data_IF_992603701681
#
_entry.id   IF_992603701681
#
_cell.length_a   1.000
_cell.length_b   1.000
_cell.length_c   1.000
_cell.angle_alpha   90.00
_cell.angle_beta   90.00
_cell.angle_gamma   90.00
#
_symmetry.space_group_name_H-M   'P 1'
#
loop_
_entity.id
_entity.type
_entity.pdbx_description
1 polymer ?
#
# COMPACT_ATOMS: atom_id res chain seq x y z
N UNK A 1 -19.22 41.74 37.16
CA UNK A 1 -19.10 40.49 37.74
C UNK A 1 -19.74 39.45 36.21
N UNK A 2 -19.05 39.07 36.09
CA UNK A 2 -18.56 38.22 34.82
C UNK A 2 -19.87 36.97 34.27
N UNK A 3 -20.54 37.63 33.15
CA UNK A 3 -21.34 36.84 32.61
C UNK A 3 -20.73 35.73 31.70
N UNK A 4 -20.76 34.15 32.28
CA UNK A 4 -20.79 32.97 31.07
C UNK A 4 -21.69 33.29 30.15
N UNK A 5 -21.23 33.23 29.19
CA UNK A 5 -21.51 32.86 27.43
C UNK A 5 -22.57 31.54 27.69
N UNK A 6 -23.50 31.59 27.39
CA UNK A 6 -24.02 30.85 26.89
C UNK A 6 -23.77 29.68 25.49
N UNK A 7 -23.57 28.74 25.61
CA UNK A 7 -22.73 27.72 24.75
C UNK A 7 -23.82 27.34 23.55
N UNK A 8 -25.40 27.28 23.41
CA UNK A 8 -26.34 26.64 22.38
C UNK A 8 -26.86 27.72 21.58
N UNK A 9 -26.67 27.08 20.57
CA UNK A 9 -27.09 28.17 19.23
C UNK A 9 -28.63 28.41 19.85
N UNK A 10 -29.38 27.54 19.85
CA UNK A 10 -31.06 28.16 20.45
C UNK A 10 -30.93 29.19 21.14
N UNK A 11 -30.52 30.10 22.31
CA UNK A 11 -30.08 31.13 22.50
C UNK A 11 -30.70 32.40 21.78
N UNK A 12 -30.03 32.16 20.54
CA UNK A 12 -30.55 33.35 19.71
C UNK A 12 -32.11 33.75 19.37
N UNK A 13 -32.99 32.81 19.38
CA UNK A 13 -34.46 32.88 19.38
C UNK A 13 -34.91 33.04 20.37
N UNK A 14 -34.50 33.15 21.49
CA UNK A 14 -34.95 32.42 23.03
C UNK A 14 -34.52 33.55 24.50
N UNK A 15 -35.26 34.24 25.27
CA UNK A 15 -34.48 35.26 25.75
C UNK A 15 -35.01 34.63 27.97
N UNK A 16 -34.10 34.62 28.36
CA UNK A 16 -34.30 33.99 30.00
C UNK A 16 -35.24 34.83 30.26
N UNK A 17 -36.14 34.44 31.36
CA UNK A 17 -37.22 34.90 31.76
C UNK A 17 -36.76 34.88 33.22
N UNK A 18 -36.84 33.31 33.81
CA UNK A 18 -36.55 33.31 35.19
C UNK A 18 -35.49 31.78 35.30
N UNK A 19 -34.92 31.64 36.42
CA UNK A 19 -33.96 30.59 36.69
C UNK A 19 -34.08 29.15 36.02
N UNK A 20 -35.66 28.97 35.79
CA UNK A 20 -36.29 27.77 35.32
C UNK A 20 -37.05 28.36 34.14
N UNK A 21 -37.40 29.28 33.71
CA UNK A 21 -38.34 29.29 32.03
C UNK A 21 -37.58 30.57 31.42
N UNK A 22 -37.51 30.57 29.95
CA UNK A 22 -37.54 31.21 29.12
C UNK A 22 -38.65 31.32 28.08
N UNK A 23 -38.44 32.72 27.44
CA UNK A 23 -39.40 33.29 26.45
C UNK A 23 -39.19 33.18 24.83
N UNK A 24 -39.67 32.39 24.10
CA UNK A 24 -39.29 32.52 22.50
C UNK A 24 -39.91 33.97 22.43
N UNK A 25 -38.78 34.64 21.33
CA UNK A 25 -39.01 35.81 20.41
C UNK A 25 -40.20 35.92 19.63
N UNK A 26 -39.78 34.87 19.18
CA UNK A 26 -41.09 34.58 17.70
C UNK A 26 -42.63 34.49 18.25
N UNK A 27 -42.54 33.82 18.92
CA UNK A 27 -43.99 33.59 19.38
C UNK A 27 -44.71 33.78 20.86
N UNK A 28 -43.43 34.60 21.35
CA UNK A 28 -43.97 34.70 22.88
C UNK A 28 -44.18 33.76 24.07
N UNK A 29 -44.18 32.85 23.46
CA UNK A 29 -44.48 31.72 24.52
C UNK A 29 -42.94 31.25 25.74
N UNK A 30 -44.05 31.28 26.61
CA UNK A 30 -42.54 30.58 27.84
C UNK A 30 -43.12 29.16 27.77
N UNK A 31 -41.40 28.85 28.06
CA UNK A 31 -41.42 27.55 28.13
C UNK A 31 -40.60 27.10 29.51
N UNK A 32 -40.53 26.00 30.25
CA UNK A 32 -40.06 25.55 30.81
C UNK A 32 -38.74 24.81 30.55
N UNK A 33 -37.59 24.79 31.55
CA UNK A 33 -36.29 24.57 31.57
C UNK A 33 -36.17 22.82 31.71
N UNK A 34 -36.94 22.80 32.83
CA UNK A 34 -36.86 21.12 32.80
C UNK A 34 -35.68 21.30 34.39
N UNK A 35 -35.11 22.18 34.74
CA UNK A 35 -34.31 22.58 36.36
C UNK A 35 -34.06 24.23 36.52
N UNK A 36 -33.51 24.01 37.54
CA UNK A 36 -32.83 25.32 38.12
C UNK A 36 -31.50 25.37 38.02
N UNK A 37 -31.22 26.96 37.07
CA UNK A 37 -29.87 27.56 37.10
C UNK A 37 -29.05 26.71 36.34
N UNK A 38 -28.10 26.01 36.45
CA UNK A 38 -27.06 25.28 36.45
C UNK A 38 -27.76 23.82 35.47
N UNK A 39 -28.72 23.47 35.96
CA UNK A 39 -29.15 21.93 35.96
C UNK A 39 -29.97 22.54 34.47
N UNK A 40 -30.53 23.32 33.93
CA UNK A 40 -31.62 23.63 32.89
C UNK A 40 -31.21 23.62 31.92
N UNK A 41 -31.81 22.77 31.11
CA UNK A 41 -31.38 22.25 29.82
C UNK A 41 -31.93 23.33 28.55
N UNK A 42 -31.72 23.04 27.40
CA UNK A 42 -32.07 23.60 26.42
C UNK A 42 -33.04 22.93 25.40
N UNK A 43 -33.49 21.63 25.97
CA UNK A 43 -33.92 20.64 25.05
C UNK A 43 -35.55 20.81 24.74
N UNK A 44 -35.93 21.90 25.47
CA UNK A 44 -37.68 22.48 25.56
C UNK A 44 -37.52 22.94 24.40
N UNK A 45 -36.69 24.26 24.17
CA UNK A 45 -36.30 25.19 23.48
C UNK A 45 -36.32 24.67 21.96
N UNK A 46 -35.97 23.93 21.91
CA UNK A 46 -35.19 23.31 20.82
C UNK A 46 -36.30 22.53 20.31
N UNK A 47 -37.40 21.61 21.50
CA UNK A 47 -38.01 20.75 20.45
C UNK A 47 -39.72 22.18 20.25
N UNK A 48 -39.53 23.11 20.89
CA UNK A 48 -40.33 24.06 20.65
C UNK A 48 -39.89 25.00 19.19
N UNK A 49 -38.77 25.09 18.80
CA UNK A 49 -38.32 25.44 17.43
C UNK A 49 -38.80 24.41 16.37
N UNK A 50 -38.12 23.33 16.76
CA UNK A 50 -38.52 22.15 15.82
C UNK A 50 -40.04 21.96 15.41
N UNK A 51 -41.08 22.14 16.23
CA UNK A 51 -42.26 22.30 15.88
C UNK A 51 -43.07 23.81 15.41
N UNK A 52 -43.00 24.65 16.00
CA UNK A 52 -43.32 25.96 15.55
C UNK A 52 -42.40 26.80 14.60
N UNK A 53 -41.56 26.60 14.70
CA UNK A 53 -40.12 27.05 13.72
C UNK A 53 -39.84 26.30 13.15
N UNK A 54 -40.03 25.66 11.98
CA UNK A 54 -38.99 24.73 11.34
C UNK A 54 -38.00 25.11 11.07
N UNK A 55 -38.13 26.65 9.90
CA UNK A 55 -37.39 27.63 9.85
C UNK A 55 -35.84 27.97 10.48
N UNK A 56 -36.18 28.26 11.42
CA UNK A 56 -35.44 28.87 13.15
C UNK A 56 -34.18 27.18 12.90
N UNK A 57 -35.22 26.22 13.36
CA UNK A 57 -34.76 25.26 13.57
C UNK A 57 -33.83 24.29 12.77
N UNK A 58 -34.18 24.93 11.55
CA UNK A 58 -33.15 24.08 10.20
C UNK A 58 -31.69 25.03 10.33
N UNK A 59 -32.41 26.39 10.30
CA UNK A 59 -30.72 27.31 10.74
C UNK A 59 -29.92 27.01 11.65
N UNK A 60 -30.50 26.75 12.88
CA UNK A 60 -29.61 26.64 14.05
C UNK A 60 -28.77 24.90 13.89
N UNK A 61 -29.65 23.53 13.50
CA UNK A 61 -29.52 21.88 13.32
C UNK A 61 -29.24 21.62 12.40
N UNK A 62 -29.68 22.39 11.35
CA UNK A 62 -29.44 21.84 9.76
C UNK A 62 -28.07 21.61 9.04
N UNK A 63 -27.31 20.87 9.13
CA UNK A 63 -26.32 20.29 8.01
C UNK A 63 -26.29 18.73 7.76
N UNK A 64 -26.31 18.55 6.41
CA UNK A 64 -26.17 17.55 5.86
C UNK A 64 -27.01 16.00 5.77
N UNK A 65 -27.83 16.25 5.17
CA UNK A 65 -27.51 14.95 3.61
C UNK A 65 -28.94 15.22 2.56
N UNK A 66 -28.53 15.60 1.61
CA UNK A 66 -29.25 15.70 0.13
C UNK A 66 -29.18 14.29 -0.37
N UNK A 67 -30.39 14.21 -1.02
CA UNK A 67 -31.21 13.02 -1.56
C UNK A 67 -31.99 11.59 -1.24
N UNK A 68 -32.98 11.31 -0.99
CA UNK A 68 -33.85 10.84 -1.91
C UNK A 68 -35.08 10.84 -2.39
N UNK A 69 -35.75 10.49 -2.95
CA UNK A 69 -37.23 10.90 -4.08
C UNK A 69 -38.48 10.17 -3.58
N UNK A 70 -39.48 10.67 -3.06
CA UNK A 70 -40.38 10.20 -3.38
C UNK A 70 -41.06 8.81 -3.14
N UNK A 71 -41.87 8.08 -2.35
CA UNK A 71 -42.90 7.70 -2.68
C UNK A 71 -44.09 8.36 -1.35
N UNK A 72 -45.17 8.71 -2.48
CA UNK A 72 -46.65 9.02 -1.92
C UNK A 72 -47.37 7.55 -1.49
N UNK A 73 -47.80 8.06 -0.15
CA UNK A 73 -49.12 7.39 0.08
C UNK A 73 -50.00 8.15 0.79
N UNK A 74 -51.07 8.20 0.76
CA UNK A 74 -52.23 8.61 0.96
C UNK A 74 -53.27 7.89 2.09
N UNK A 75 -53.55 9.70 2.76
CA UNK A 75 -53.89 9.17 4.13
C UNK A 75 -55.15 8.50 4.65
N UNK A 76 -54.94 7.76 5.37
CA UNK A 76 -55.88 7.72 6.36
C UNK A 76 -55.68 7.91 7.96
N UNK A 77 -56.28 8.73 8.37
CA UNK A 77 -56.53 9.46 9.70
C UNK A 77 -57.52 7.93 10.50
N UNK A 78 -56.70 7.32 11.43
CA UNK A 78 -57.57 7.12 12.59
C UNK A 78 -56.83 7.77 14.17
N UNK A 79 -57.50 8.69 14.60
CA UNK A 79 -57.21 9.15 16.03
C UNK A 79 -56.88 8.09 16.94
N UNK A 80 -56.05 7.81 17.42
CA UNK A 80 -56.11 7.21 19.07
C UNK A 80 -55.07 8.14 19.83
N UNK A 81 -55.45 8.64 20.89
CA UNK A 81 -55.03 9.10 22.19
C UNK A 81 -53.68 8.21 22.72
N UNK A 82 -52.79 9.00 22.51
CA UNK A 82 -51.15 8.63 23.36
C UNK A 82 -51.94 8.84 24.53
N UNK A 83 -52.22 8.40 25.78
CA UNK A 83 -52.01 8.70 26.92
C UNK A 83 -50.76 7.44 27.38
N UNK A 84 -49.96 7.63 28.06
CA UNK A 84 -49.42 6.94 28.60
C UNK A 84 -48.45 5.64 28.45
N UNK A 85 -47.22 5.26 29.04
CA UNK A 85 -46.57 4.47 29.14
C UNK A 85 -45.28 4.27 28.52
N UNK A 86 -44.46 3.94 28.79
CA UNK A 86 -43.36 2.71 28.29
C UNK A 86 -43.71 1.61 28.32
N UNK A 87 -44.24 1.01 27.53
CA UNK A 87 -44.77 -0.32 27.52
C UNK A 87 -43.58 -1.32 28.26
N UNK A 88 -43.46 -1.55 29.34
CA UNK A 88 -42.78 -2.87 30.10
C UNK A 88 -42.52 -3.94 29.09
N UNK A 89 -41.47 -4.38 28.66
CA UNK A 89 -41.68 -5.28 27.37
C UNK A 89 -42.19 -6.57 28.00
N UNK A 90 -43.11 -7.59 27.09
CA UNK A 90 -43.42 -8.76 27.61
C UNK A 90 -42.57 -9.83 28.09
N UNK A 91 -42.57 -10.91 28.69
CA UNK A 91 -41.82 -11.84 29.20
C UNK A 91 -41.68 -12.39 27.74
N UNK A 92 -42.45 -12.66 26.50
CA UNK A 92 -42.01 -13.09 25.38
C UNK A 92 -40.81 -11.62 24.98
N UNK A 93 -40.57 -10.57 25.15
CA UNK A 93 -39.65 -9.55 24.48
C UNK A 93 -38.55 -9.31 25.46
N UNK A 94 -38.62 -10.06 26.53
CA UNK A 94 -37.84 -10.26 27.19
C UNK A 94 -36.51 -11.84 27.13
N UNK A 95 -37.67 -12.64 26.51
CA UNK A 95 -36.91 -13.74 26.14
C UNK A 95 -36.72 -13.78 24.80
N UNK A 96 -37.18 -12.84 23.51
CA UNK A 96 -36.78 -12.93 22.61
C UNK A 96 -35.21 -11.88 22.42
N UNK A 97 -35.14 -11.10 23.45
CA UNK A 97 -33.98 -10.44 23.25
C UNK A 97 -32.66 -11.29 23.79
N UNK A 98 -32.82 -12.37 24.76
CA UNK A 98 -32.10 -13.16 24.88
C UNK A 98 -31.37 -14.27 23.57
N UNK A 99 -32.63 -14.56 22.88
CA UNK A 99 -32.81 -15.87 22.12
C UNK A 99 -31.30 -15.37 21.01
N UNK A 100 -30.19 -16.27 21.57
CA UNK A 100 -29.01 -16.18 20.42
C UNK A 100 -29.55 -16.08 18.43
N UNK A 101 -28.86 -15.49 17.97
CA UNK A 101 -29.38 -15.70 16.88
C UNK A 101 -29.20 -17.29 15.87
N UNK A 102 -29.92 -17.49 14.82
CA UNK A 102 -29.78 -18.50 14.15
C UNK A 102 -28.67 -18.03 13.24
N UNK A 103 -27.74 -18.85 12.49
CA UNK A 103 -26.53 -18.78 11.91
C UNK A 103 -27.68 -17.70 10.35
N UNK A 104 -28.44 -18.45 10.18
CA UNK A 104 -28.68 -17.76 8.69
C UNK A 104 -29.63 -16.28 9.05
N UNK A 105 -29.87 -15.74 10.67
CA UNK A 105 -30.69 -14.68 10.75
C UNK A 105 -29.38 -13.63 10.08
N UNK A 106 -30.39 -12.75 9.10
CA UNK A 106 -29.95 -11.63 8.16
C UNK A 106 -29.16 -10.79 9.01
N UNK A 107 -29.35 -10.50 10.79
CA UNK A 107 -27.98 -9.53 11.31
C UNK A 107 -27.16 -10.58 12.10
N UNK A 108 -27.38 -12.03 12.08
CA UNK A 108 -25.76 -12.75 12.01
C UNK A 108 -24.95 -12.98 11.06
N UNK A 109 -25.94 -12.96 9.63
CA UNK A 109 -25.40 -13.30 8.36
C UNK A 109 -24.11 -11.53 8.16
N UNK A 110 -25.10 -10.41 8.73
CA UNK A 110 -24.14 -8.82 8.13
C UNK A 110 -23.11 -9.32 9.22
N UNK A 111 -23.14 -9.61 10.35
CA UNK A 111 -21.47 -9.68 11.36
C UNK A 111 -20.91 -10.95 10.82
N UNK A 112 -21.33 -11.89 10.33
CA UNK A 112 -20.37 -12.66 9.47
C UNK A 112 -19.25 -12.27 8.16
N UNK A 113 -20.12 -11.35 7.29
CA UNK A 113 -19.54 -10.65 6.87
C UNK A 113 -18.80 -9.31 7.07
N UNK A 114 -19.10 -8.79 8.20
CA UNK A 114 -18.04 -7.98 8.60
C UNK A 114 -16.85 -8.19 9.50
N UNK A 115 -17.17 -9.24 10.04
CA UNK A 115 -16.16 -10.26 10.65
C UNK A 115 -15.22 -10.79 9.51
N UNK A 116 -15.83 -11.48 8.17
CA UNK A 116 -14.73 -11.73 7.42
C UNK A 116 -14.43 -11.09 6.06
N UNK A 117 -14.73 -9.73 6.11
CA UNK A 117 -14.13 -8.58 5.66
C UNK A 117 -12.75 -7.90 6.35
N UNK A 118 -13.14 -8.00 7.80
CA UNK A 118 -12.10 -7.59 8.87
C UNK A 118 -11.01 -8.62 8.43
N UNK A 119 -10.71 -10.00 8.72
CA UNK A 119 -9.77 -10.68 8.25
C UNK A 119 -9.10 -10.56 6.92
N UNK A 120 -10.01 -10.55 5.97
CA UNK A 120 -9.44 -9.91 4.51
C UNK A 120 -8.41 -8.78 4.79
N UNK A 121 -9.26 -8.05 5.00
CA UNK A 121 -8.52 -6.48 5.02
C UNK A 121 -7.28 -6.34 5.72
N UNK A 122 -7.65 -6.75 6.86
CA UNK A 122 -6.74 -7.10 8.17
C UNK A 122 -5.38 -7.92 8.40
N UNK A 123 -5.78 -8.94 7.05
CA UNK A 123 -4.88 -9.83 6.60
C UNK A 123 -4.96 -10.58 7.94
N UNK A 124 -5.99 -11.25 9.00
CA UNK A 124 -5.97 -11.99 10.15
C UNK A 124 -6.13 -13.37 9.77
N UNK A 125 -5.60 -13.98 10.84
CA UNK A 125 -5.74 -15.95 10.27
C UNK A 125 -7.35 -15.82 11.04
N UNK A 126 -7.99 -16.87 10.17
CA UNK A 126 -9.23 -17.28 10.45
C UNK A 126 -9.38 -18.02 12.18
N UNK A 127 -8.20 -17.99 12.68
CA UNK A 127 -8.36 -18.64 14.13
C UNK A 127 -8.94 -17.60 14.93
N UNK A 128 -8.88 -15.84 14.46
CA UNK A 128 -9.34 -15.05 15.67
C UNK A 128 -10.17 -15.22 15.83
N UNK A 129 -11.44 -15.80 15.60
CA UNK A 129 -12.70 -16.02 15.92
C UNK A 129 -13.03 -17.01 16.93
N UNK A 130 -11.70 -18.18 17.09
CA UNK A 130 -11.82 -18.89 17.80
C UNK A 130 -10.43 -18.78 18.86
N UNK A 131 -9.44 -18.73 18.81
CA UNK A 131 -8.24 -18.33 19.53
C UNK A 131 -8.06 -16.90 20.64
N UNK A 132 -8.55 -15.67 19.78
CA UNK A 132 -8.26 -15.00 20.72
C UNK A 132 -9.17 -14.40 21.64
N UNK A 133 -9.17 -14.35 22.77
CA UNK A 133 -9.98 -14.34 23.65
C UNK A 133 -10.62 -12.97 24.48
N UNK A 134 -9.73 -12.03 24.00
CA UNK A 134 -9.74 -10.65 24.01
C UNK A 134 -11.30 -9.88 22.77
N UNK A 135 -10.94 -10.51 21.46
CA UNK A 135 -11.46 -10.49 20.57
C UNK A 135 -13.35 -10.62 20.91
N UNK A 136 -13.11 -12.17 21.30
CA UNK A 136 -14.73 -12.77 21.57
C UNK A 136 -15.40 -12.12 22.56
N UNK A 137 -14.25 -11.49 23.85
CA UNK A 137 -15.25 -11.26 24.39
C UNK A 137 -15.64 -9.89 24.50
N UNK A 138 -14.78 -8.89 23.63
CA UNK A 138 -15.33 -7.31 22.87
C UNK A 138 -16.54 -7.71 22.14
N UNK A 139 -16.72 -8.90 21.10
CA UNK A 139 -17.62 -8.83 20.49
C UNK A 139 -19.32 -9.76 21.35
N UNK A 140 -19.10 -10.76 22.47
CA UNK A 140 -19.83 -10.83 23.24
C UNK A 140 -20.80 -9.62 24.04
N UNK A 141 -19.52 -8.72 24.34
CA UNK A 141 -20.48 -8.11 25.36
C UNK A 141 -21.08 -6.47 24.21
N UNK A 142 -20.51 -6.13 23.05
CA UNK A 142 -21.56 -5.57 22.33
C UNK A 142 -22.57 -5.82 21.78
N UNK A 143 -22.50 -7.82 21.10
CA UNK A 143 -23.68 -8.70 20.66
C UNK A 143 -23.57 -9.73 21.09
N UNK A 144 -24.14 -9.72 22.58
CA UNK A 144 -24.00 -10.85 23.23
C UNK A 144 -25.30 -11.97 22.42
N UNK A 145 -26.28 -11.32 21.20
CA UNK A 145 -27.22 -12.60 20.99
C UNK A 145 -26.47 -13.39 19.42
N UNK A 146 -25.57 -12.69 19.64
CA UNK A 146 -24.46 -13.16 18.27
C UNK A 146 -23.40 -14.56 18.22
N UNK A 147 -23.41 -15.76 18.40
CA UNK A 147 -22.64 -16.25 18.18
C UNK A 147 -21.65 -16.30 16.68
N UNK A 148 -20.68 -16.29 17.46
CA UNK A 148 -19.23 -16.22 16.19
C UNK A 148 -19.21 -17.45 15.44
N UNK A 149 -19.34 -17.39 14.56
CA UNK A 149 -18.93 -18.87 13.40
C UNK A 149 -17.45 -19.72 13.85
N UNK A 150 -17.38 -20.69 13.64
CA UNK A 150 -16.38 -21.37 13.72
C UNK A 150 -15.03 -20.74 12.37
N UNK A 151 -13.88 -21.13 12.46
CA UNK A 151 -12.87 -20.94 11.62
C UNK A 151 -13.32 -21.61 10.15
N UNK A 152 -13.67 -22.40 10.33
CA UNK A 152 -14.07 -23.92 9.37
C UNK A 152 -14.94 -22.84 8.47
N UNK A 153 -16.30 -22.04 9.28
CA UNK A 153 -17.91 -21.80 8.54
C UNK A 153 -16.87 -20.12 8.24
N UNK A 154 -16.54 -19.78 8.08
CA UNK A 154 -15.68 -18.64 7.86
C UNK A 154 -14.69 -18.72 6.78
N UNK A 155 -13.70 -19.99 6.41
CA UNK A 155 -12.87 -20.03 5.47
C UNK A 155 -14.05 -20.62 4.11
N UNK A 156 -14.95 -21.75 4.46
CA UNK A 156 -15.81 -22.26 3.33
C UNK A 156 -16.96 -21.85 2.81
N UNK A 157 -17.75 -20.57 3.70
CA UNK A 157 -18.73 -19.83 3.47
C UNK A 157 -18.66 -18.94 3.24
N UNK A 158 -17.91 -18.09 4.14
CA UNK A 158 -17.92 -16.34 3.92
C UNK A 158 -17.00 -15.63 3.55
N UNK A 159 -15.70 -16.29 3.58
CA UNK A 159 -14.47 -15.73 2.62
C UNK A 159 -15.30 -16.00 0.84
N UNK A 160 -15.68 -17.27 0.86
CA UNK A 160 -15.33 -17.64 -0.80
C UNK A 160 -16.61 -16.68 -1.44
N UNK A 161 -17.98 -15.82 -0.17
CA UNK A 161 -19.02 -15.50 -0.71
C UNK A 161 -18.36 -14.17 -0.47
N UNK A 162 -17.67 -13.14 -0.23
CA UNK A 162 -17.08 -11.98 0.11
C UNK A 162 -15.85 -11.90 -1.41
N UNK A 163 -15.13 -13.24 -1.62
CA UNK A 163 -14.10 -13.31 -2.80
C UNK A 163 -15.01 -13.03 -4.18
N UNK A 164 -16.20 -14.10 -4.29
CA UNK A 164 -17.02 -13.84 -5.32
C UNK A 164 -17.91 -12.67 -5.72
N UNK A 165 -18.18 -11.80 -4.86
CA UNK A 165 -18.78 -10.64 -4.88
C UNK A 165 -17.49 -9.42 -5.14
N UNK A 166 -16.45 -9.94 -4.98
CA UNK A 166 -14.90 -8.92 -5.28
C UNK A 166 -14.90 -9.32 -6.23
N UNK A 167 -15.06 -10.69 -7.20
CA UNK A 167 -14.86 -11.00 -8.38
C UNK A 167 -15.70 -10.78 -9.31
N UNK A 168 -16.96 -10.25 -9.15
CA UNK A 168 -17.74 -9.98 -9.74
C UNK A 168 -17.89 -8.64 -10.08
N UNK A 169 -17.78 -7.47 -9.08
CA UNK A 169 -17.26 -6.55 -9.63
C UNK A 169 -15.94 -5.89 -9.98
N UNK A 170 -14.74 -6.83 -9.62
CA UNK A 170 -13.47 -6.21 -10.97
C UNK A 170 -14.07 -6.74 -12.11
N UNK A 171 -14.76 -8.06 -12.61
CA UNK A 171 -15.37 -8.09 -13.49
C UNK A 171 -16.22 -7.03 -14.17
N UNK A 172 -17.14 -6.93 -14.04
CA UNK A 172 -17.95 -5.55 -14.06
C UNK A 172 -17.15 -4.42 -14.28
N UNK A 173 -15.85 -4.27 -13.62
CA UNK A 173 -14.66 -2.71 -14.15
C UNK A 173 -14.69 -3.19 -15.50
N UNK A 174 -13.81 -4.48 -15.41
CA UNK A 174 -13.22 -4.82 -16.86
C UNK A 174 -13.85 -4.61 -17.78
N UNK A 175 -14.81 -5.16 -18.27
CA UNK A 175 -15.99 -5.39 -18.93
C UNK A 175 -15.63 -3.94 -19.75
N UNK A 176 -16.16 -2.97 -20.06
CA UNK A 176 -15.92 -1.94 -20.88
C UNK A 176 -14.77 -1.28 -21.25
N UNK A 177 -13.59 -2.04 -20.57
CA UNK A 177 -12.22 -1.64 -20.77
C UNK A 177 -11.70 -2.20 -22.03
N UNK A 178 -10.96 -1.43 -22.78
CA UNK A 178 -10.90 -2.47 -24.14
C UNK A 178 -8.81 -2.48 -23.96
N UNK A 179 -8.58 -1.65 -23.42
CA UNK A 179 -7.08 -1.48 -23.05
C UNK A 179 -6.63 -1.97 -21.96
N UNK A 180 -6.29 -3.45 -21.33
CA UNK A 180 -5.41 -3.79 -20.44
C UNK A 180 -4.04 -4.40 -20.25
N UNK A 181 -3.25 -3.57 -18.96
CA UNK A 181 -1.84 -4.01 -19.48
C UNK A 181 -2.04 -5.00 -17.73
N UNK A 182 -0.68 -5.45 -17.65
CA UNK A 182 -0.74 -6.61 -16.87
C UNK A 182 0.69 -6.95 -16.47
N UNK A 183 1.19 -6.70 -15.25
CA UNK A 183 2.46 -6.97 -14.42
C UNK A 183 1.99 -8.64 -13.77
N UNK A 184 3.41 -9.25 -13.99
CA UNK A 184 3.14 -10.38 -13.62
C UNK A 184 5.17 -10.69 -12.77
N UNK A 185 4.75 -11.88 -12.09
CA UNK A 185 5.80 -11.72 -10.73
C UNK A 185 5.96 -13.91 -10.70
N UNK A 186 7.06 -13.95 -10.86
CA UNK A 186 7.18 -15.46 -10.23
C UNK A 186 8.30 -15.70 -9.25
N UNK A 187 8.00 -16.00 -7.91
CA UNK A 187 8.75 -16.44 -7.22
C UNK A 187 8.54 -17.81 -6.66
N UNK A 188 9.69 -18.68 -5.95
CA UNK A 188 9.61 -19.75 -5.21
C UNK A 188 9.30 -18.87 -3.84
N UNK A 189 8.45 -19.44 -2.93
CA UNK A 189 8.64 -19.43 -1.38
C UNK A 189 8.87 -20.60 -0.81
N UNK A 190 10.23 -20.12 0.48
CA UNK A 190 11.47 -20.79 0.23
C UNK A 190 11.08 -22.18 1.92
N UNK A 191 9.85 -21.48 2.38
CA UNK A 191 9.59 -22.26 3.27
C UNK A 191 8.62 -23.46 3.05
N UNK A 192 8.17 -23.55 1.75
CA UNK A 192 6.88 -25.01 1.39
C UNK A 192 7.72 -25.20 -0.15
N UNK A 193 9.07 -24.62 -0.42
CA UNK A 193 9.30 -24.55 -2.16
C UNK A 193 8.12 -25.08 -3.11
N UNK A 194 7.47 -24.05 -2.32
CA UNK A 194 6.14 -23.84 -3.97
C UNK A 194 6.27 -22.65 -4.64
N UNK A 195 5.82 -22.53 -5.85
CA UNK A 195 6.42 -21.54 -6.66
C UNK A 195 4.67 -21.16 -7.14
N UNK A 196 4.94 -20.00 -7.48
CA UNK A 196 3.60 -18.91 -7.45
C UNK A 196 4.15 -18.25 -8.90
N UNK A 197 2.95 -18.03 -9.64
CA UNK A 197 2.92 -17.00 -10.35
C UNK A 197 1.54 -16.02 -9.84
N UNK A 198 1.85 -14.86 -10.11
CA UNK A 198 1.48 -13.85 -10.12
C UNK A 198 0.63 -12.83 -11.36
N UNK A 199 -0.74 -12.43 -11.34
CA UNK A 199 -0.79 -11.86 -12.63
C UNK A 199 -2.04 -10.68 -12.07
N UNK A 200 -1.31 -9.34 -12.38
CA UNK A 200 -2.08 -8.24 -11.64
C UNK A 200 -2.47 -7.30 -13.11
N UNK A 201 -3.99 -7.37 -13.00
CA UNK A 201 -3.88 -6.57 -14.06
C UNK A 201 -4.12 -4.69 -13.46
N UNK A 202 -3.92 -3.88 -14.82
CA UNK A 202 -3.94 -2.32 -14.69
C UNK A 202 -4.23 -1.73 -15.81
N UNK A 203 -5.62 -0.53 -15.13
CA UNK A 203 -6.48 -0.49 -16.38
C UNK A 203 -6.99 1.13 -16.61
N UNK A 204 -7.42 1.84 -17.11
CA UNK A 204 -8.05 3.28 -17.03
C UNK A 204 -9.33 3.23 -16.90
N UNK A 205 -9.88 3.61 -15.59
CA UNK A 205 -11.56 3.69 -15.69
C UNK A 205 -11.99 4.91 -16.28
N UNK A 206 -13.36 4.91 -16.61
CA UNK A 206 -13.90 6.47 -17.09
C UNK A 206 -13.44 7.50 -16.55
N UNK A 207 -13.10 7.60 -15.22
CA UNK A 207 -12.85 8.92 -14.55
C UNK A 207 -11.64 8.94 -14.78
N UNK A 208 -11.04 8.31 -15.85
CA UNK A 208 -9.04 8.48 -15.71
C UNK A 208 -8.64 8.50 -14.87
N UNK A 209 -9.08 7.35 -13.42
CA UNK A 209 -8.12 6.71 -12.51
C UNK A 209 -7.29 5.75 -12.88
N UNK A 210 -6.17 5.49 -12.53
CA UNK A 210 -5.78 4.45 -12.69
C UNK A 210 -6.62 3.07 -12.01
N UNK A 211 -6.74 1.66 -12.18
CA UNK A 211 -7.54 0.98 -11.83
C UNK A 211 -6.69 -0.45 -11.79
N UNK A 212 -6.28 -1.17 -10.35
CA UNK A 212 -5.80 -2.08 -10.47
C UNK A 212 -6.58 -3.03 -10.04
N UNK A 213 -5.94 -4.58 -10.13
CA UNK A 213 -6.18 -5.68 -9.39
C UNK A 213 -5.39 -6.62 -9.51
N UNK A 214 -4.64 -7.45 -8.28
CA UNK A 214 -4.42 -8.80 -8.47
C UNK A 214 -5.65 -9.61 -8.78
N UNK A 215 -5.70 -10.65 -10.21
CA UNK A 215 -6.38 -11.29 -10.69
C UNK A 215 -6.17 -12.31 -10.10
N UNK A 216 -5.11 -13.01 -9.78
CA UNK A 216 -4.48 -14.73 -10.48
C UNK A 216 -3.17 -14.53 -9.22
N UNK A 217 -2.89 -15.31 -8.06
CA UNK A 217 -1.85 -15.76 -7.45
C UNK A 217 -2.08 -17.29 -7.55
N UNK A 218 -1.36 -18.18 -8.48
CA UNK A 218 -1.41 -19.10 -8.90
C UNK A 218 -0.39 -20.27 -8.22
N UNK A 219 -0.68 -21.51 -7.37
CA UNK A 219 0.52 -22.26 -7.31
C UNK A 219 0.99 -23.01 -8.74
N UNK A 220 2.54 -22.90 -9.10
CA UNK A 220 2.70 -23.38 -10.46
C UNK A 220 3.63 -24.26 -9.87
N UNK A 221 3.10 -25.63 -9.41
CA UNK A 221 4.07 -26.77 -9.05
C UNK A 221 4.78 -27.27 -10.43
N UNK A 222 4.28 -26.75 -11.76
CA UNK A 222 5.04 -27.25 -12.60
C UNK A 222 6.40 -26.60 -12.95
N UNK A 223 7.24 -27.37 -13.70
CA UNK A 223 8.98 -27.16 -14.18
C UNK A 223 8.17 -25.57 -15.01
N UNK A 224 9.11 -24.86 -14.78
CA UNK A 224 8.64 -23.18 -14.85
C UNK A 224 9.80 -22.71 -16.11
N UNK A 225 8.46 -23.97 -17.31
CA UNK A 225 9.22 -24.08 -19.05
C UNK A 225 8.04 -22.47 -19.49
N UNK A 226 8.66 -22.24 -20.23
CA UNK A 226 7.59 -21.31 -21.26
C UNK A 226 6.37 -21.61 -21.85
N UNK A 227 5.89 -22.93 -22.21
CA UNK A 227 4.72 -23.56 -22.52
C UNK A 227 4.26 -23.63 -21.47
N UNK A 228 4.01 -24.02 -20.12
CA UNK A 228 3.61 -24.23 -18.82
C UNK A 228 2.95 -22.74 -18.58
N UNK A 229 4.28 -21.78 -18.39
CA UNK A 229 4.15 -20.30 -18.47
C UNK A 229 2.78 -19.26 -19.33
N UNK A 230 3.37 -19.62 -20.49
CA UNK A 230 2.21 -19.53 -21.53
C UNK A 230 0.90 -20.22 -22.02
N UNK A 231 0.61 -21.25 -21.22
CA UNK A 231 -0.74 -21.74 -20.52
C UNK A 231 -1.38 -20.94 -19.63
N UNK A 232 -0.84 -20.75 -18.63
CA UNK A 232 -0.81 -20.26 -17.13
C UNK A 232 -1.55 -18.78 -17.34
N UNK A 233 -0.73 -18.04 -17.83
CA UNK A 233 -1.17 -16.68 -18.70
C UNK A 233 -2.66 -16.39 -19.16
N UNK A 234 -2.78 -17.54 -20.44
CA UNK A 234 -3.99 -17.39 -21.08
C UNK A 234 -5.31 -18.01 -20.93
N UNK A 235 -4.63 -18.98 -19.26
CA UNK A 235 -5.81 -19.65 -18.50
C UNK A 235 -6.50 -18.64 -17.73
N UNK A 236 -5.50 -17.42 -17.15
CA UNK A 236 -5.62 -16.40 -16.24
C UNK A 236 -6.59 -15.18 -17.01
N UNK A 237 -5.94 -14.97 -18.48
CA UNK A 237 -6.88 -13.74 -18.96
C UNK A 237 -8.63 -14.65 -19.83
N UNK A 238 -8.76 -15.95 -19.65
CA UNK A 238 -9.58 -16.74 -19.67
C UNK A 238 -10.71 -16.67 -18.74
N UNK A 239 -10.03 -16.82 -17.29
CA UNK A 239 -10.75 -16.92 -16.20
C UNK A 239 -11.46 -15.70 -15.98
N UNK A 240 -10.82 -14.53 -16.49
CA UNK A 240 -11.66 -13.48 -15.90
C UNK A 240 -12.27 -12.98 -17.47
N UNK A 241 -12.45 -13.76 -18.10
CA UNK A 241 -13.56 -13.35 -19.01
C UNK A 241 -12.73 -12.21 -20.06
N UNK A 242 -11.40 -12.14 -20.07
CA UNK A 242 -10.43 -10.89 -20.90
C UNK A 242 -10.11 -11.83 -22.44
N UNK A 243 -10.48 -11.14 -23.47
CA UNK A 243 -10.21 -11.55 -24.78
C UNK A 243 -8.87 -10.74 -24.83
N UNK A 244 -7.98 -11.80 -25.37
CA UNK A 244 -6.80 -11.61 -25.38
C UNK A 244 -6.08 -9.95 -26.43
N UNK A 245 -7.40 -10.04 -27.36
CA UNK A 245 -7.07 -8.28 -28.16
C UNK A 245 -7.23 -7.59 -27.19
N UNK A 246 -7.65 -7.38 -26.12
CA UNK A 246 -7.65 -6.01 -25.41
C UNK A 246 -6.60 -6.06 -24.27
N UNK A 247 -5.28 -7.28 -24.19
CA UNK A 247 -4.21 -7.08 -23.70
C UNK A 247 -3.36 -6.66 -24.21
N UNK A 248 -2.60 -5.18 -23.89
CA UNK A 248 -1.70 -4.29 -24.44
C UNK A 248 -0.30 -4.32 -23.89
N UNK A 249 -0.16 -4.89 -23.10
CA UNK A 249 1.46 -4.75 -22.12
C UNK A 249 1.44 -6.19 -21.15
N UNK A 250 2.17 -6.62 -20.79
CA UNK A 250 2.61 -7.61 -19.92
C UNK A 250 4.05 -7.62 -19.86
N UNK A 251 4.28 -7.14 -17.87
CA UNK A 251 5.32 -6.37 -18.07
C UNK A 251 6.25 -7.52 -16.62
N UNK A 252 7.10 -8.02 -17.12
CA UNK A 252 7.84 -9.69 -16.45
C UNK A 252 9.64 -8.99 -15.66
N UNK A 253 9.85 -9.92 -14.93
CA UNK A 253 10.98 -10.06 -14.25
C UNK A 253 12.43 -10.29 -15.30
N UNK A 254 12.35 -10.16 -16.77
CA UNK A 254 12.99 -10.13 -17.97
C UNK A 254 13.94 -12.27 -17.68
N UNK A 255 13.26 -12.82 -16.87
CA UNK A 255 13.70 -14.27 -16.67
C UNK A 255 13.54 -15.04 -18.08
N UNK A 256 14.54 -15.92 -18.59
CA UNK A 256 14.22 -16.14 -19.88
C UNK A 256 12.92 -17.05 -20.65
N UNK A 257 12.35 -17.71 -19.83
CA UNK A 257 11.17 -18.73 -19.64
C UNK A 257 9.73 -17.70 -19.54
N UNK A 258 9.40 -16.48 -18.86
CA UNK A 258 8.24 -15.86 -18.69
C UNK A 258 8.26 -15.01 -19.92
N UNK A 259 9.65 -14.54 -20.19
CA UNK A 259 9.57 -13.52 -21.64
C UNK A 259 9.97 -14.54 -22.80
N UNK A 260 9.81 -15.96 -23.14
CA UNK A 260 9.47 -16.74 -24.15
C UNK A 260 7.65 -16.93 -24.12
N UNK A 261 7.51 -17.41 -22.77
CA UNK A 261 6.32 -17.75 -22.32
C UNK A 261 5.15 -16.77 -22.90
N UNK A 262 5.16 -15.59 -22.57
CA UNK A 262 4.40 -14.30 -22.84
C UNK A 262 4.81 -13.81 -24.38
N UNK A 263 5.97 -14.07 -25.17
CA UNK A 263 6.04 -13.97 -26.70
C UNK A 263 5.53 -14.61 -27.26
N UNK A 264 4.77 -16.23 -26.86
CA UNK A 264 4.38 -17.71 -27.42
C UNK A 264 3.20 -17.68 -26.90
N UNK A 265 2.55 -16.62 -25.88
CA UNK A 265 1.20 -16.58 -25.79
C UNK A 265 0.50 -15.05 -26.90
N UNK A 266 1.57 -14.88 -27.38
CA UNK A 266 1.68 -13.28 -28.70
C UNK A 266 1.16 -12.06 -27.98
N UNK A 267 1.23 -11.97 -26.52
CA UNK A 267 1.07 -11.05 -25.64
C UNK A 267 1.97 -9.69 -26.03
N UNK A 268 2.03 -8.43 -26.42
CA UNK A 268 3.25 -7.44 -26.22
C UNK A 268 3.71 -7.55 -24.89
N UNK A 269 4.97 -8.06 -24.86
CA UNK A 269 6.33 -8.44 -23.82
C UNK A 269 7.09 -7.14 -23.57
N UNK A 270 6.79 -6.64 -22.21
CA UNK A 270 7.86 -5.24 -21.98
C UNK A 270 8.54 -6.30 -20.29
N UNK A 271 9.52 -4.90 -20.25
CA UNK A 271 11.01 -5.54 -19.44
C UNK A 271 10.85 -4.85 -18.09
N UNK A 272 10.97 -5.27 -16.67
CA UNK A 272 10.57 -4.66 -15.62
C UNK A 272 11.73 -4.03 -15.60
N UNK A 273 11.66 -2.16 -15.64
CA UNK A 273 12.58 -1.47 -15.39
C UNK A 273 13.67 -1.69 -13.93
N UNK A 274 13.02 -1.69 -13.50
CA UNK A 274 13.92 -1.79 -12.24
C UNK A 274 14.54 -3.16 -12.02
N UNK A 275 14.07 -4.15 -12.59
CA UNK A 275 14.55 -5.77 -12.48
C UNK A 275 16.17 -5.35 -13.59
N UNK A 276 15.80 -4.55 -14.66
CA UNK A 276 16.69 -3.98 -15.60
C UNK A 276 17.60 -3.72 -15.19
N UNK A 277 17.79 -2.51 -14.52
CA UNK A 277 18.78 -1.39 -13.32
C UNK A 277 19.91 -2.56 -12.68
N UNK A 278 18.72 -3.87 -11.81
CA UNK A 278 19.38 -4.91 -11.26
C UNK A 278 20.48 -5.48 -11.65
N UNK A 279 19.66 -6.05 -13.15
CA UNK A 279 20.94 -7.10 -13.72
C UNK A 279 21.81 -6.13 -14.27
N UNK A 280 22.09 -5.03 -15.05
CA UNK A 280 22.88 -4.20 -15.28
C UNK A 280 23.70 -4.13 -14.43
N UNK A 281 23.49 -3.66 -12.91
CA UNK A 281 24.50 -3.38 -12.13
C UNK A 281 25.40 -4.83 -11.49
N UNK A 282 24.41 -5.75 -10.90
CA UNK A 282 24.54 -6.89 -10.92
C UNK A 282 25.75 -7.82 -11.79
N UNK A 283 25.53 -7.46 -13.23
CA UNK A 283 26.37 -8.13 -14.64
C UNK A 283 27.68 -7.33 -14.44
N UNK A 284 28.16 -5.81 -13.64
CA UNK A 284 29.11 -4.87 -13.95
C UNK A 284 29.56 -5.33 -12.69
N UNK A 285 29.21 -5.77 -11.61
CA UNK A 285 29.70 -5.81 -10.13
C UNK A 285 30.49 -7.24 -10.66
N UNK A 286 30.03 -8.08 -11.43
CA UNK A 286 30.30 -9.64 -11.34
C UNK A 286 31.33 -9.91 -12.85
N UNK A 287 31.45 -8.88 -13.46
CA UNK A 287 32.54 -8.45 -14.20
C UNK A 287 33.89 -7.46 -13.79
N UNK A 288 33.87 -7.36 -12.52
CA UNK A 288 34.87 -6.45 -11.99
C UNK A 288 35.40 -6.98 -10.16
N UNK A 289 36.49 -7.90 -10.91
CA UNK A 289 36.53 -8.89 -9.32
C UNK A 289 36.98 -7.99 -8.31
N UNK A 290 37.54 -6.35 -8.34
CA UNK A 290 38.42 -5.43 -7.57
C UNK A 290 37.13 -4.92 -6.63
N UNK A 291 36.40 -4.83 -7.69
CA UNK A 291 34.70 -4.39 -7.29
C UNK A 291 34.06 -5.30 -5.99
N UNK A 292 34.06 -6.52 -6.76
CA UNK A 292 33.57 -7.71 -6.18
C UNK A 292 33.88 -7.52 -4.74
N UNK A 293 35.33 -8.35 -4.78
CA UNK A 293 36.34 -8.63 -3.40
C UNK A 293 35.87 -7.47 -2.33
N UNK A 294 35.82 -5.90 -2.83
CA UNK A 294 35.94 -4.65 -2.14
C UNK A 294 34.25 -4.85 -1.49
N UNK A 295 32.96 -5.44 -2.11
CA UNK A 295 32.14 -5.63 -1.71
C UNK A 295 31.60 -6.58 -0.77
N UNK A 296 32.42 -8.04 -1.04
CA UNK A 296 32.70 -8.94 -0.44
C UNK A 296 33.24 -8.82 0.97
N UNK A 297 34.43 -8.26 1.14
CA UNK A 297 35.30 -7.22 2.51
C UNK A 297 34.45 -6.83 3.42
N UNK A 298 33.48 -5.36 2.70
CA UNK A 298 32.48 -4.78 3.37
C UNK A 298 31.39 -5.45 3.85
N UNK A 299 30.86 -6.49 3.32
CA UNK A 299 30.08 -7.64 4.19
C UNK A 299 30.29 -8.26 5.18
N UNK A 300 31.71 -8.72 4.72
CA UNK A 300 32.29 -9.34 6.27
C UNK A 300 32.66 -8.09 7.36
N UNK A 301 32.72 -7.24 7.39
CA UNK A 301 33.08 -6.22 8.23
C UNK A 301 31.06 -5.91 8.70
N UNK A 302 30.38 -5.72 8.23
CA UNK A 302 29.04 -5.39 8.63
C UNK A 302 28.53 -6.90 8.84
N UNK A 303 28.79 -7.84 8.64
CA UNK A 303 28.44 -9.36 9.21
C UNK A 303 28.96 -9.32 10.89
N UNK A 304 30.40 -9.20 11.27
CA UNK A 304 30.97 -9.23 12.31
C UNK A 304 30.04 -8.28 13.29
N UNK A 305 30.22 -6.92 13.28
CA UNK A 305 29.58 -5.95 14.00
C UNK A 305 28.29 -6.37 14.37
N UNK A 306 26.81 -7.23 13.31
CA UNK A 306 25.80 -7.56 13.58
C UNK A 306 25.84 -8.62 14.60
N UNK A 307 27.08 -9.63 14.42
CA UNK A 307 27.26 -10.90 15.34
C UNK A 307 27.78 -10.67 16.60
N UNK A 308 29.25 -9.95 16.68
CA UNK A 308 29.72 -9.71 17.59
C UNK A 308 30.26 -8.62 18.11
N UNK A 309 30.71 -7.57 16.78
CA UNK A 309 30.81 -6.33 17.45
C UNK A 309 30.35 -5.13 17.53
N UNK A 310 28.75 -5.60 17.84
CA UNK A 310 27.56 -4.60 18.19
C UNK A 310 28.00 -3.46 19.30
N UNK A 311 28.62 -4.10 20.16
CA UNK A 311 28.30 -2.83 21.68
C UNK A 311 29.27 -2.42 21.61
N UNK A 312 30.72 -3.12 21.41
CA UNK A 312 31.74 -2.07 20.73
C UNK A 312 31.85 -1.25 20.07
N UNK A 313 31.44 -0.90 19.18
CA UNK A 313 31.27 -0.57 18.33
C UNK A 313 30.67 0.85 18.29
N UNK A 314 29.40 0.68 19.70
CA UNK A 314 28.53 1.72 20.08
C UNK A 314 29.28 2.49 20.96
N UNK A 315 30.00 2.20 21.68
CA UNK A 315 30.95 2.50 22.70
C UNK A 315 32.09 3.38 21.83
N UNK A 316 32.65 3.16 20.81
CA UNK A 316 33.50 4.22 20.20
C UNK A 316 32.57 5.01 19.35
N UNK A 317 31.52 5.08 18.32
CA UNK A 317 30.38 5.93 18.31
C UNK A 317 30.06 6.72 19.30
N UNK A 318 29.95 6.43 20.26
CA UNK A 318 29.70 7.68 22.01
C UNK A 318 31.19 8.11 22.04
N UNK A 319 31.94 7.71 22.07
CA UNK A 319 33.86 8.31 22.39
C UNK A 319 33.96 9.30 21.37
N UNK A 320 33.50 9.09 20.19
CA UNK A 320 33.94 10.05 18.49
C UNK A 320 32.41 10.80 18.33
N UNK A 321 31.95 10.70 19.27
CA UNK A 321 30.00 11.63 19.32
C UNK A 321 30.18 11.33 18.17
N UNK A 322 29.56 10.22 17.51
CA UNK A 322 29.08 9.88 15.67
C UNK A 322 27.51 9.42 16.64
N UNK A 323 26.56 9.87 15.28
CA UNK A 323 25.55 8.66 15.23
C UNK A 323 25.60 7.60 15.95
N UNK A 324 25.16 7.09 16.61
CA UNK A 324 24.66 5.25 17.24
C UNK A 324 23.84 4.47 16.52
N UNK A 325 24.58 4.00 15.54
CA UNK A 325 23.88 3.43 13.99
C UNK A 325 24.08 2.17 13.72
N UNK A 326 23.05 1.28 13.90
CA UNK A 326 23.89 -0.29 13.28
C UNK A 326 24.26 -0.29 11.96
N UNK A 327 24.99 -1.22 11.73
CA UNK A 327 25.88 -1.42 10.08
C UNK A 327 24.44 -2.25 9.29
N UNK A 328 24.23 -2.23 8.12
CA UNK A 328 23.19 -2.40 7.69
C UNK A 328 23.65 -3.60 6.36
N UNK A 329 23.22 -5.14 7.01
CA UNK A 329 23.63 -6.21 5.95
C UNK A 329 22.55 -5.93 4.91
N UNK A 330 23.51 -6.19 3.62
CA UNK A 330 22.72 -6.33 2.21
C UNK A 330 22.09 -7.68 1.73
N UNK A 331 20.69 -7.63 0.79
CA UNK A 331 20.17 -8.49 0.75
C UNK A 331 20.86 -8.83 -0.95
N UNK A 332 21.38 -10.00 -1.20
CA UNK A 332 22.15 -9.82 -2.58
C UNK A 332 21.02 -9.67 -4.05
N UNK A 333 19.95 -10.59 -3.46
CA UNK A 333 18.95 -10.22 -4.66
C UNK A 333 18.77 -8.78 -4.83
N UNK A 334 19.02 -8.24 -4.10
CA UNK A 334 18.57 -6.21 -4.77
C UNK A 334 19.87 -5.39 -4.11
N UNK A 335 19.92 -5.07 -5.38
CA UNK A 335 21.50 -3.98 -5.34
C UNK A 335 21.40 -2.87 -4.65
N UNK A 336 20.25 -2.48 -4.72
CA UNK A 336 20.08 -0.67 -3.88
C UNK A 336 20.61 -1.23 -1.90
N UNK A 337 20.49 -2.34 -1.58
CA UNK A 337 20.90 -2.69 -0.08
C UNK A 337 22.19 -3.45 0.00
N UNK A 338 22.89 -3.65 -0.98
CA UNK A 338 24.67 -3.32 -1.22
C UNK A 338 24.80 -1.55 -1.48
N UNK A 339 24.17 -1.16 -2.19
CA UNK A 339 24.31 0.39 -1.78
C UNK A 339 24.78 1.13 -0.56
N UNK A 340 23.08 0.70 0.39
CA UNK A 340 22.77 1.13 1.45
C UNK A 340 24.34 0.88 2.61
N UNK A 341 24.55 -0.75 2.45
CA UNK A 341 25.70 -1.25 3.23
C UNK A 341 27.27 0.07 2.70
N UNK A 342 27.33 -0.27 1.68
CA UNK A 342 28.25 0.93 1.29
C UNK A 342 28.49 2.17 2.08
N UNK A 343 27.64 2.85 1.90
CA UNK A 343 26.81 3.81 2.64
C UNK A 343 27.28 4.40 3.82
N UNK A 344 26.34 2.97 4.29
CA UNK A 344 26.93 3.16 5.92
C UNK A 344 28.13 2.97 6.66
N UNK A 345 28.79 1.66 5.65
CA UNK A 345 30.14 1.75 6.56
C UNK A 345 31.26 2.64 6.07
N UNK A 346 31.17 3.81 4.82
CA UNK A 346 31.62 4.68 4.75
C UNK A 346 31.11 6.07 5.98
N UNK A 347 29.77 6.00 6.22
CA UNK A 347 29.49 7.13 7.49
C UNK A 347 30.13 6.47 8.37
N UNK A 348 30.41 5.23 8.82
CA UNK A 348 30.94 4.93 10.26
C UNK A 348 32.03 4.68 10.41
N UNK A 349 32.89 4.77 8.88
CA UNK A 349 34.19 4.93 8.80
C UNK A 349 35.67 4.85 10.15
N UNK A 350 35.06 6.15 10.48
CA UNK A 350 35.60 6.80 11.51
C UNK A 350 35.86 5.08 12.81
N UNK A 351 34.75 5.18 12.98
CA UNK A 351 34.48 4.17 14.61
C UNK A 351 35.03 2.81 13.99
N UNK A 352 35.00 2.31 12.22
CA UNK A 352 35.12 0.52 12.15
C UNK A 352 37.23 0.79 12.02
N UNK A 353 37.41 1.93 11.58
CA UNK A 353 38.98 1.97 11.59
C UNK A 353 39.65 1.80 13.30
N UNK A 354 38.72 2.87 14.36
CA UNK A 354 38.92 2.99 15.30
C UNK A 354 38.99 1.07 16.28
N UNK A 355 38.29 0.78 16.28
CA UNK A 355 37.70 -0.95 16.15
C UNK A 355 38.60 -1.33 16.06
N UNK A 356 39.41 -1.64 14.27
CA UNK A 356 40.02 -2.45 14.08
C UNK A 356 41.88 -2.35 14.39
N UNK A 357 41.84 -0.70 15.16
CA UNK A 357 43.21 -0.58 15.65
C UNK A 357 43.24 -1.41 17.13
N UNK A 358 42.31 -1.10 18.13
CA UNK A 358 42.34 -1.35 19.21
C UNK A 358 42.15 -2.91 19.35
N UNK A 359 41.60 -3.44 18.24
CA UNK A 359 40.73 -4.73 18.20
C UNK A 359 42.37 -5.86 17.34
N UNK A 360 43.55 -5.74 17.90
CA UNK A 360 44.58 -6.72 17.47
C UNK A 360 44.25 -8.18 16.70
N UNK A 361 43.23 -8.54 17.50
CA UNK A 361 43.32 -9.95 17.82
C UNK A 361 42.20 -10.96 16.35
N UNK A 362 41.49 -9.70 15.72
CA UNK A 362 40.05 -9.99 14.57
C UNK A 362 41.00 -11.66 13.48
N UNK A 363 40.04 -12.24 13.41
CA UNK A 363 40.33 -12.90 12.09
C UNK A 363 40.11 -12.97 10.93
N UNK A 364 40.10 -11.39 10.77
CA UNK A 364 39.64 -11.19 9.72
C UNK A 364 39.88 -8.80 9.68
N UNK A 365 40.85 -8.64 8.33
CA UNK A 365 41.11 -6.82 8.65
C UNK A 365 40.17 -6.11 8.17
N UNK A 366 40.36 -4.79 8.75
CA UNK A 366 39.85 -3.57 7.87
C UNK A 366 39.66 -3.72 6.48
N UNK A 367 39.13 -2.84 5.86
CA UNK A 367 39.63 -2.32 4.04
C UNK A 367 40.80 -1.89 4.08
N UNK A 368 41.23 -1.84 2.95
CA UNK A 368 42.72 -1.17 2.52
C UNK A 368 42.19 0.16 2.02
N UNK A 369 43.38 0.91 1.93
CA UNK A 369 43.29 2.48 1.48
C UNK A 369 42.29 2.07 0.42
N UNK A 370 43.23 1.45 -0.75
CA UNK A 370 42.38 1.31 -2.07
C UNK A 370 40.73 0.76 -2.15
N UNK A 371 40.60 0.00 -1.06
CA UNK A 371 39.09 -0.53 -0.93
C UNK A 371 38.17 0.54 -0.42
N UNK A 372 38.91 1.34 0.75
CA UNK A 372 38.09 2.53 0.63
C UNK A 372 37.71 3.53 -0.06
N UNK A 373 38.73 3.80 -0.86
CA UNK A 373 38.78 4.59 -2.18
C UNK A 373 37.78 4.11 -3.31
N UNK A 374 37.82 2.89 -3.07
CA UNK A 374 36.98 2.14 -4.44
C UNK A 374 35.09 2.60 -4.22
N UNK A 375 35.00 1.82 -2.32
CA UNK A 375 33.74 2.39 -1.89
C UNK A 375 33.36 3.63 -1.98
N UNK A 376 34.17 4.85 -1.83
CA UNK A 376 33.68 5.98 -2.11
C UNK A 376 33.02 6.17 -3.44
N UNK A 377 34.33 5.99 -4.46
CA UNK A 377 33.61 6.26 -5.81
C UNK A 377 32.63 5.14 -6.86
N UNK A 378 32.01 4.04 -5.97
CA UNK A 378 31.10 3.12 -6.27
C UNK A 378 29.66 4.04 -5.77
N UNK A 379 29.87 4.46 -4.29
CA UNK A 379 28.72 5.30 -4.18
C UNK A 379 28.43 6.33 -4.77
N UNK A 380 29.49 7.35 -5.21
CA UNK A 380 29.28 8.60 -6.32
C UNK A 380 28.27 7.93 -7.03
N UNK A 381 29.27 6.98 -7.85
CA UNK A 381 28.54 6.56 -9.58
C UNK A 381 27.36 5.56 -9.62
N UNK A 382 27.05 4.97 -8.29
CA UNK A 382 25.76 4.84 -8.14
C UNK A 382 24.69 5.19 -7.78
N UNK A 383 25.11 6.18 -6.87
CA UNK A 383 23.90 7.36 -6.27
C UNK A 383 22.66 7.48 -7.52
N UNK A 384 23.15 7.92 -9.11
CA UNK A 384 21.75 8.52 -9.66
C UNK A 384 20.86 7.14 -10.37
N UNK A 385 21.96 5.57 -10.14
CA UNK A 385 20.74 4.50 -10.12
C UNK A 385 19.85 4.54 -9.44
N UNK A 386 20.22 5.17 -7.92
CA UNK A 386 19.72 4.57 -7.01
C UNK A 386 18.53 5.25 -6.79
N UNK A 387 18.33 6.99 -6.91
CA UNK A 387 17.69 7.64 -6.98
C UNK A 387 16.55 7.50 -8.05
N UNK A 388 16.89 7.02 -9.40
CA UNK A 388 16.36 6.54 -10.16
C UNK A 388 15.11 5.26 -10.07
N UNK A 389 15.72 4.41 -9.35
CA UNK A 389 15.40 3.34 -8.82
C UNK A 389 14.21 3.58 -7.77
N UNK A 390 14.56 4.53 -6.76
CA UNK A 390 13.82 4.73 -5.72
C UNK A 390 11.87 5.82 -6.42
N UNK A 391 12.42 6.29 -7.48
CA UNK A 391 11.44 7.13 -8.47
C UNK A 391 10.59 6.20 -8.89
N UNK A 392 11.05 5.00 -9.69
CA UNK A 392 10.65 3.94 -10.66
C UNK A 392 9.74 2.93 -9.70
N UNK A 393 10.23 2.89 -8.37
CA UNK A 393 9.59 1.77 -7.31
C UNK A 393 8.18 2.46 -6.76
N UNK A 394 7.71 3.88 -7.01
CA UNK A 394 6.72 4.18 -6.74
C UNK A 394 5.03 2.90 -7.44
N UNK A 395 4.18 3.68 -6.75
CA UNK A 395 3.19 2.23 -7.31
C UNK A 395 2.82 2.72 -8.30
N UNK A 396 2.64 4.30 -9.01
CA UNK A 396 2.71 4.43 -10.19
C UNK A 396 3.25 5.19 -11.56
N UNK A 397 4.76 4.34 -11.06
CA UNK A 397 5.78 5.07 -11.74
C UNK A 397 5.03 4.38 -13.89
N UNK A 398 5.07 5.66 -14.49
CA UNK A 398 4.30 5.51 -15.52
C UNK A 398 5.69 5.12 -16.71
N UNK A 399 5.27 4.06 -18.18
CA UNK A 399 6.04 3.44 -18.61
C UNK A 399 7.18 4.98 -19.35
N UNK A 400 6.29 6.27 -19.49
CA UNK A 400 6.66 7.29 -19.72
C UNK A 400 8.35 7.60 -19.14
N UNK A 401 8.68 7.29 -17.92
CA UNK A 401 9.36 7.57 -16.96
C UNK A 401 11.38 6.82 -17.72
N UNK A 402 10.46 5.79 -18.88
CA UNK A 402 11.69 4.77 -18.91
C UNK A 402 12.68 5.13 -19.78
N UNK A 403 12.37 5.57 -21.27
CA UNK A 403 13.34 6.87 -22.05
C UNK A 403 14.06 8.07 -21.24
N UNK A 404 13.13 8.60 -20.67
CA UNK A 404 14.01 9.69 -19.81
C UNK A 404 15.22 9.07 -18.90
N UNK A 405 14.61 8.38 -18.04
CA UNK A 405 15.91 7.70 -17.06
C UNK A 405 17.23 6.73 -17.97
N UNK A 406 16.49 6.31 -18.57
CA UNK A 406 17.31 5.26 -19.21
C UNK A 406 18.68 6.21 -19.79
N UNK A 407 18.21 7.33 -20.79
CA UNK A 407 18.76 8.52 -21.61
C UNK A 407 19.64 8.93 -20.46
N UNK A 408 19.19 9.71 -19.31
CA UNK A 408 19.90 10.75 -18.10
C UNK A 408 20.61 9.71 -17.29
N UNK A 409 20.66 8.78 -16.95
CA UNK A 409 21.57 7.54 -16.68
C UNK A 409 22.41 7.29 -17.84
N UNK A 410 22.35 6.95 -18.70
CA UNK A 410 23.73 7.12 -19.64
C UNK A 410 24.24 8.04 -19.83
N UNK A 411 24.06 9.45 -20.36
CA UNK A 411 24.04 10.35 -20.38
C UNK A 411 25.51 10.97 -18.73
N UNK A 412 24.38 10.54 -17.88
CA UNK A 412 25.65 10.38 -16.27
C UNK A 412 27.14 9.48 -16.63
N UNK A 413 27.12 8.23 -17.14
CA UNK A 413 27.47 8.06 -17.60
C UNK A 413 29.26 7.94 -18.12
N UNK A 414 28.67 8.85 -19.05
CA UNK A 414 29.41 9.59 -19.87
C UNK A 414 30.20 10.53 -19.78
N UNK A 415 29.81 11.22 -18.61
CA UNK A 415 30.54 12.16 -17.96
C UNK A 415 32.23 12.45 -17.76
N UNK A 416 32.90 12.79 -18.31
CA UNK A 416 34.69 13.15 -18.48
C UNK A 416 34.91 13.31 -16.91
N UNK A 417 34.10 13.90 -15.74
CA UNK A 417 34.47 14.66 -14.56
C UNK A 417 34.36 12.82 -13.92
N UNK A 418 33.83 11.67 -14.34
CA UNK A 418 33.70 10.57 -13.95
C UNK A 418 35.12 10.04 -14.01
N UNK A 419 35.69 9.97 -14.89
CA UNK A 419 37.30 9.45 -15.40
C UNK A 419 38.24 9.49 -14.37
N UNK A 420 38.26 10.33 -13.83
CA UNK A 420 39.46 11.01 -13.61
C UNK A 420 39.99 10.61 -11.81
N UNK A 421 39.81 9.69 -11.49
CA UNK A 421 39.28 9.17 -9.89
C UNK A 421 40.46 7.88 -9.48
N UNK A 422 40.08 6.62 -10.53
CA UNK A 422 40.90 5.37 -10.39
C UNK A 422 40.36 4.27 -11.23
N UNK A 423 41.62 3.66 -11.90
CA UNK A 423 41.39 2.40 -12.90
C UNK A 423 40.26 1.62 -12.84
N UNK A 424 39.89 0.98 -11.64
CA UNK A 424 39.58 -0.01 -11.46
C UNK A 424 37.68 0.49 -11.50
N UNK A 425 37.46 1.63 -11.19
CA UNK A 425 36.03 2.42 -11.03
C UNK A 425 35.58 2.45 -12.67
N UNK A 426 36.59 2.85 -13.03
CA UNK A 426 36.58 3.30 -14.80
C UNK A 426 36.19 1.78 -15.81
N UNK A 427 36.62 0.50 -15.50
CA UNK A 427 36.63 -0.97 -15.68
C UNK A 427 34.88 -1.30 -15.38
N UNK A 428 34.23 -0.95 -14.18
CA UNK A 428 33.36 -0.60 -13.65
C UNK A 428 32.16 -0.03 -14.69
N UNK A 429 32.42 1.44 -14.74
CA UNK A 429 31.87 2.18 -15.20
C UNK A 429 31.62 1.88 -16.77
N UNK A 430 32.56 1.20 -17.62
CA UNK A 430 32.67 0.54 -19.04
C UNK A 430 31.85 -0.39 -18.97
N UNK A 431 31.87 -0.59 -17.85
CA UNK A 431 30.54 -1.99 -17.91
C UNK A 431 29.12 -2.19 -17.36
N UNK A 432 29.42 -0.80 -16.69
CA UNK A 432 27.43 -0.33 -16.81
C UNK A 432 27.25 0.06 -17.94
N UNK A 433 28.23 0.95 -18.79
CA UNK A 433 27.37 1.58 -20.44
C UNK A 433 27.38 0.42 -21.20
N UNK A 434 28.59 -0.67 -21.34
CA UNK A 434 28.20 -2.03 -21.73
C UNK A 434 26.85 -2.56 -21.80
N UNK A 435 26.71 -3.19 -20.01
CA UNK A 435 25.58 -3.72 -19.91
C UNK A 435 24.53 -2.69 -20.38
N UNK A 436 24.28 -1.79 -19.84
CA UNK A 436 22.95 -0.77 -20.55
C UNK A 436 22.86 -0.49 -21.87
N UNK A 437 23.78 -0.77 -22.54
CA UNK A 437 23.75 -0.84 -24.03
C UNK A 437 23.49 -1.69 -24.65
N UNK A 438 23.58 -2.96 -24.09
CA UNK A 438 22.58 -4.36 -24.15
C UNK A 438 21.18 -4.90 -24.95
N UNK A 439 20.65 -5.10 -25.94
CA UNK A 439 19.29 -5.57 -26.64
C UNK A 439 18.70 -6.21 -25.53
N UNK A 440 18.68 -6.60 -24.70
CA UNK A 440 18.00 -7.28 -23.58
C UNK A 440 18.06 -6.38 -22.59
N UNK A 441 18.17 -4.71 -22.41
CA UNK A 441 18.23 -4.27 -21.37
C UNK A 441 17.75 -3.14 -21.89
N UNK A 442 18.87 -1.96 -21.89
CA UNK A 442 17.86 -0.56 -22.12
C UNK A 442 18.61 -0.04 -23.36
N UNK A 443 18.82 -0.79 -24.27
CA UNK A 443 19.36 -0.44 -25.69
C UNK A 443 18.28 0.47 -26.24
N UNK A 444 19.12 1.81 -26.56
CA UNK A 444 18.60 3.10 -26.96
C UNK A 444 18.02 3.13 -27.99
N UNK A 445 18.76 2.29 -29.14
CA UNK A 445 18.06 1.87 -30.61
C UNK A 445 16.34 0.95 -30.17
N UNK A 446 16.59 0.22 -29.53
CA UNK A 446 15.16 -0.62 -29.29
C UNK A 446 14.01 0.30 -28.06
N UNK A 447 14.28 0.63 -27.47
CA UNK A 447 13.19 1.61 -26.59
C UNK A 447 13.00 2.69 -27.82
N UNK A 448 13.93 3.32 -28.78
CA UNK A 448 13.08 4.47 -29.86
C UNK A 448 12.18 3.84 -30.87
N UNK A 449 12.29 2.74 -30.95
CA UNK A 449 11.87 1.94 -32.57
C UNK A 449 10.37 1.43 -31.35
N UNK A 450 10.34 1.06 -30.89
CA UNK A 450 8.93 0.57 -29.79
C UNK A 450 8.24 1.50 -29.33
N UNK A 451 6.95 1.77 -30.41
CA UNK A 451 6.38 2.50 -30.53
C UNK A 451 5.37 2.87 -29.23
N UNK A 452 5.19 2.19 -28.34
CA UNK A 452 4.90 1.86 -26.89
C UNK A 452 5.50 2.72 -26.05
N UNK A 453 6.64 2.54 -26.17
CA UNK A 453 7.98 3.51 -24.77
C UNK A 453 7.92 5.22 -25.63
N UNK A 454 7.92 5.42 -27.03
CA UNK A 454 8.15 6.22 -27.99
C UNK A 454 7.17 7.46 -27.11
N UNK A 455 5.39 6.55 -27.67
CA UNK A 455 4.11 7.58 -27.86
C UNK A 455 4.27 7.65 -26.20
N UNK A 456 4.29 7.07 -25.01
CA UNK A 456 4.13 7.27 -23.75
C UNK A 456 5.15 8.18 -23.09
N UNK A 457 6.50 8.18 -23.42
CA UNK A 457 7.13 9.87 -23.33
C UNK A 457 7.02 10.90 -23.92
N UNK A 458 6.40 10.74 -25.72
CA UNK A 458 6.16 11.91 -26.18
C UNK A 458 4.83 12.88 -25.51
N UNK A 459 3.85 11.74 -25.40
CA UNK A 459 2.62 12.09 -24.34
C UNK A 459 2.87 12.78 -22.97
N UNK A 460 3.97 13.20 -22.96
CA UNK A 460 4.09 13.26 -21.65
C UNK A 460 4.62 14.87 -21.67
N UNK A 461 3.83 15.99 -21.21
CA UNK A 461 3.44 17.06 -21.25
C UNK A 461 4.63 17.69 -20.80
N UNK A 462 5.67 17.48 -19.46
CA UNK A 462 6.43 17.75 -19.19
C UNK A 462 7.70 17.49 -19.99
N UNK A 463 7.56 17.09 -20.77
CA UNK A 463 8.73 16.44 -21.74
C UNK A 463 8.44 16.75 -23.47
N UNK A 464 7.56 16.96 -23.66
CA UNK A 464 7.09 18.15 -25.49
C UNK A 464 7.81 19.08 -25.34
N UNK A 465 8.51 19.96 -24.60
CA UNK A 465 9.35 20.88 -24.96
C UNK A 465 10.40 20.68 -25.46
N UNK A 466 11.09 19.59 -24.92
CA UNK A 466 12.39 18.89 -24.91
C UNK A 466 12.46 18.02 -26.07
N UNK A 467 11.38 17.84 -27.00
CA UNK A 467 11.55 16.61 -28.23
C UNK A 467 10.77 17.21 -29.59
N UNK A 468 10.91 18.73 -29.03
CA UNK A 468 10.41 19.61 -30.47
C UNK A 468 11.58 20.60 -30.62
#
# INVERSE_FOLDING_TARGET
MSSSAKRSGVWKYFVEVDKNKSKCNLCGVQLSRGGMGKTATTSSMKRHLQTKHKSEYEEVFGTTSIASSSKEFVSQSSQSQVSGFLKQPSLEDMLEKKKLWDINDSRAKRCHYLIGEMIAVDNEPFSIVESHVGFRRFVNNILPQYEIPSRIYFSENVIPDIYNKVVNNIKSRLAPVNHISFTTDMWTCQTNKTCFLSCTAHWLEESYMLGHAVLDIKVFPESHTAENIKKSLLDSVSDWNIPATKVRAVVHDNAANITKGVKDANFPSFRCFIHTLQLVINDAIDANTSVKETISAARRIVTHFNHSGYNKLHEIQEELGLPKKKLHQDVITRWNSTYYLLERIIEQRRAISVYFAESRNLNFENLSSDQWEIVLQLIILLKPFEEVTKITSSTYSPISDVIPHAVTLMRYLRKEELSEKTYQVDDFRNALVSNMNKVTRFNLEYLFENRTYLLSTFFRPTLQNQLL
#
